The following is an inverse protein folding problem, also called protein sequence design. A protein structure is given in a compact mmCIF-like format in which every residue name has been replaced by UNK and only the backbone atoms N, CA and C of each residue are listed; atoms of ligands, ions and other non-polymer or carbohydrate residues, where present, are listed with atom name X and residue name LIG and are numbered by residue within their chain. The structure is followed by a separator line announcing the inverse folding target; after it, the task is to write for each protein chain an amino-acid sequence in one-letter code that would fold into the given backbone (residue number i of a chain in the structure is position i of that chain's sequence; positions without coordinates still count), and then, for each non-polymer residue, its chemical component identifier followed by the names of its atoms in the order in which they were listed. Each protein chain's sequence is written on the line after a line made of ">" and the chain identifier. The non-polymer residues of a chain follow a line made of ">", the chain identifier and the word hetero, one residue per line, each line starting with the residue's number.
data_IF_191134845546
#
_entry.id   IF_191134845546
#
_cell.length_a   1.000
_cell.length_b   1.000
_cell.length_c   1.000
_cell.angle_alpha   90.00
_cell.angle_beta   90.00
_cell.angle_gamma   90.00
#
_symmetry.space_group_name_H-M   'P 1'
#
loop_
_entity.id
_entity.type
_entity.pdbx_description
1 polymer ?
#
# COMPACT_ATOMS: atom_id res chain seq x y z
N UNK A 1 14.02 -14.35 16.29
CA UNK A 1 13.64 -13.52 15.77
C UNK A 1 13.63 -12.88 14.50
N UNK A 2 12.76 -12.53 13.29
CA UNK A 2 12.52 -11.72 12.48
C UNK A 2 12.93 -10.34 11.97
N UNK A 3 14.26 -10.65 10.98
CA UNK A 3 14.35 -9.19 10.16
C UNK A 3 14.30 -8.91 9.20
N UNK A 4 13.53 -7.67 9.11
CA UNK A 4 12.80 -7.02 7.85
C UNK A 4 13.55 -6.19 7.81
N UNK A 5 14.79 -6.10 6.29
CA UNK A 5 15.99 -5.37 6.21
C UNK A 5 15.46 -4.88 4.77
N UNK A 6 14.90 -3.28 4.62
CA UNK A 6 14.74 -2.74 3.52
C UNK A 6 16.26 -1.75 3.07
N UNK A 7 16.49 -1.70 1.67
CA UNK A 7 17.44 -1.08 1.00
C UNK A 7 16.60 -0.07 -0.04
N UNK A 8 15.86 1.12 0.37
CA UNK A 8 14.92 2.04 -0.28
C UNK A 8 13.39 1.56 0.00
N UNK A 9 13.06 0.46 -0.99
CA UNK A 9 11.92 -0.32 -1.33
C UNK A 9 11.98 -1.30 -1.65
N UNK A 10 13.12 -2.04 -1.22
CA UNK A 10 13.99 -3.37 -1.61
C UNK A 10 14.23 -4.25 -0.51
N UNK A 11 13.31 -5.13 -0.38
CA UNK A 11 13.28 -6.14 0.95
C UNK A 11 14.20 -7.06 0.36
N UNK A 12 15.14 -7.13 1.94
CA UNK A 12 16.09 -8.48 1.74
C UNK A 12 15.59 -10.00 1.89
N UNK A 13 15.25 -11.00 1.32
CA UNK A 13 14.60 -12.17 1.46
C UNK A 13 15.84 -13.34 1.25
N UNK A 14 15.06 -14.12 2.51
CA UNK A 14 16.24 -15.35 2.47
C UNK A 14 15.42 -16.50 1.43
N UNK A 15 16.62 -17.16 0.38
CA UNK A 15 16.11 -18.51 -0.26
C UNK A 15 16.25 -19.45 0.45
N UNK A 16 15.11 -19.98 0.54
CA UNK A 16 15.26 -21.65 1.18
C UNK A 16 15.74 -22.59 0.18
N UNK A 17 16.61 -23.74 0.70
CA UNK A 17 16.73 -25.25 -0.22
C UNK A 17 15.65 -25.38 -1.39
N UNK A 18 14.34 -25.26 -0.67
CA UNK A 18 12.94 -25.85 -1.68
C UNK A 18 12.98 -24.99 -3.26
N UNK A 19 13.78 -24.03 -2.36
CA UNK A 19 13.61 -22.64 -3.94
C UNK A 19 12.60 -21.48 -3.62
N UNK A 20 12.11 -21.78 -1.99
CA UNK A 20 11.17 -20.53 -1.86
C UNK A 20 11.73 -19.38 -1.05
N UNK A 21 10.88 -18.46 -0.50
CA UNK A 21 11.30 -17.47 0.09
C UNK A 21 10.88 -17.06 1.40
N UNK A 22 11.63 -16.78 2.39
CA UNK A 22 11.49 -15.98 3.35
C UNK A 22 11.94 -14.82 4.03
N UNK A 23 11.30 -13.96 5.10
CA UNK A 23 12.33 -13.31 6.00
C UNK A 23 13.27 -13.74 6.63
N UNK A 24 14.55 -13.49 6.33
CA UNK A 24 15.82 -13.99 7.53
C UNK A 24 14.63 -14.30 9.16
N UNK A 25 15.21 -15.04 9.82
CA UNK A 25 14.73 -15.62 10.92
C UNK A 25 15.92 -16.51 11.60
N UNK A 26 16.77 -15.49 12.36
CA UNK A 26 18.11 -15.77 12.95
C UNK A 26 17.90 -15.21 14.50
N UNK A 27 19.03 -15.24 15.31
CA UNK A 27 19.53 -14.96 16.49
C UNK A 27 19.81 -13.43 16.18
N UNK A 28 21.14 -13.27 15.42
CA UNK A 28 21.78 -12.08 15.29
C UNK A 28 21.22 -11.31 14.02
N UNK A 29 21.70 -10.39 13.32
CA UNK A 29 21.25 -9.54 11.92
C UNK A 29 22.34 -10.85 10.78
N UNK A 30 21.36 -11.41 9.76
CA UNK A 30 21.98 -12.08 9.23
C UNK A 30 23.11 -11.39 8.10
N UNK A 31 23.62 -10.01 8.30
CA UNK A 31 24.45 -9.05 7.34
C UNK A 31 24.88 -8.64 8.34
N UNK A 32 26.38 -7.79 8.04
CA UNK A 32 26.78 -7.21 8.76
C UNK A 32 25.93 -5.53 8.83
N UNK A 33 26.09 -5.20 10.04
CA UNK A 33 24.92 -3.72 10.24
C UNK A 33 25.72 -2.75 11.04
N UNK A 34 26.28 -2.04 10.13
CA UNK A 34 27.09 -0.86 10.52
C UNK A 34 26.47 -0.30 12.26
N UNK A 35 27.68 -0.02 13.11
CA UNK A 35 26.92 0.27 14.18
C UNK A 35 25.92 1.63 14.54
N UNK A 36 25.90 2.53 13.65
CA UNK A 36 25.03 3.48 13.69
C UNK A 36 23.57 3.28 12.79
N UNK A 37 23.46 2.28 12.29
CA UNK A 37 22.62 2.02 11.85
C UNK A 37 20.75 1.71 12.90
N UNK A 38 20.30 2.47 12.96
CA UNK A 38 19.16 2.25 13.97
C UNK A 38 17.72 1.16 13.56
N UNK A 39 18.10 0.03 14.59
CA UNK A 39 17.14 -1.22 14.80
C UNK A 39 15.97 -1.18 15.29
N UNK A 40 14.45 -1.33 14.74
CA UNK A 40 13.59 -0.72 15.36
C UNK A 40 12.68 -1.97 15.75
N UNK A 41 12.17 -1.60 17.12
CA UNK A 41 11.78 -3.10 17.48
C UNK A 41 10.02 -2.55 17.21
N UNK A 42 9.49 -4.23 16.17
CA UNK A 42 8.25 -3.87 15.70
C UNK A 42 7.83 -5.27 16.68
N UNK A 43 6.26 -4.82 16.47
CA UNK A 43 5.16 -6.00 17.00
C UNK A 43 5.60 -7.16 16.87
N UNK A 44 5.39 -8.16 17.84
CA UNK A 44 6.21 -9.51 17.30
C UNK A 44 4.81 -10.27 16.58
N UNK A 45 5.18 -11.38 15.64
CA UNK A 45 4.15 -12.34 15.23
C UNK A 45 3.23 -12.63 15.71
N UNK A 46 2.33 -13.43 15.12
CA UNK A 46 1.31 -13.86 16.02
C UNK A 46 1.29 -14.96 16.89
N UNK A 47 2.96 -15.65 16.76
CA UNK A 47 3.23 -16.95 17.13
C UNK A 47 4.24 -15.96 18.83
N UNK A 48 4.32 -14.81 18.30
CA UNK A 48 4.97 -14.27 19.41
C UNK A 48 6.55 -14.20 19.13
N UNK A 49 7.04 -14.26 18.04
CA UNK A 49 8.09 -14.44 17.23
C UNK A 49 8.94 -12.91 17.18
N UNK A 50 9.87 -12.41 18.07
CA UNK A 50 10.10 -10.62 18.38
C UNK A 50 10.52 -10.45 16.34
N UNK A 51 10.25 -9.06 16.04
CA UNK A 51 10.51 -8.69 14.47
C UNK A 51 11.14 -7.60 14.94
N UNK A 52 12.22 -7.32 14.50
CA UNK A 52 12.95 -6.09 13.74
C UNK A 52 13.15 -5.36 12.48
N UNK A 53 13.23 -3.90 12.26
CA UNK A 53 13.02 -3.57 11.06
C UNK A 53 14.23 -2.45 11.44
N UNK A 54 14.71 -2.79 9.68
CA UNK A 54 15.91 -1.32 9.42
C UNK A 54 16.21 -1.10 7.88
N UNK A 55 16.77 -0.22 7.97
CA UNK A 55 17.29 0.07 6.91
C UNK A 55 18.62 -0.18 6.56
N UNK A 56 19.08 -0.22 5.04
CA UNK A 56 20.36 -0.45 5.01
C UNK A 56 21.07 0.47 4.12
N UNK A 57 21.80 1.06 4.04
CA UNK A 57 22.16 1.96 2.75
C UNK A 57 22.91 1.20 1.14
N UNK A 58 23.22 0.53 1.15
CA UNK A 58 23.33 -0.54 -0.23
C UNK A 58 23.09 -1.77 0.21
N UNK A 59 22.53 -2.20 -1.46
CA UNK A 59 21.82 -3.68 -1.46
C UNK A 59 22.38 -4.91 -1.13
N UNK A 60 22.22 -5.90 -0.71
CA UNK A 60 23.22 -7.05 -0.59
C UNK A 60 23.48 -7.68 -1.63
N UNK A 61 24.43 -8.07 -2.04
CA UNK A 61 24.79 -8.95 -3.25
C UNK A 61 25.81 -9.75 -2.83
N UNK A 62 26.17 -10.43 -3.59
CA UNK A 62 27.07 -11.62 -3.94
C UNK A 62 26.85 -13.20 -2.90
N UNK A 63 26.06 -12.66 -2.41
CA UNK A 63 25.33 -13.92 -1.62
C UNK A 63 24.45 -14.32 -2.14
N UNK A 64 24.43 -15.68 -2.33
CA UNK A 64 23.49 -16.87 -2.95
C UNK A 64 22.28 -17.12 -2.19
N UNK A 65 22.35 -17.08 -1.10
CA UNK A 65 21.17 -17.34 -0.17
C UNK A 65 20.02 -15.87 0.26
N UNK A 66 20.30 -15.11 -0.34
CA UNK A 66 19.79 -13.71 -0.44
C UNK A 66 19.38 -12.96 -1.37
N UNK A 67 18.30 -12.56 -1.49
CA UNK A 67 17.85 -11.79 -2.25
C UNK A 67 17.65 -10.61 -2.30
N UNK A 68 17.51 -9.23 -2.70
CA UNK A 68 16.89 -8.11 -2.75
C UNK A 68 15.87 -7.85 -3.86
N UNK A 69 14.39 -7.35 -3.01
CA UNK A 69 13.26 -7.99 -3.88
C UNK A 69 12.50 -6.90 -3.61
N UNK A 70 11.77 -6.50 -4.63
CA UNK A 70 11.23 -4.60 -4.37
C UNK A 70 9.80 -5.21 -3.68
N UNK A 71 9.59 -4.46 -2.52
CA UNK A 71 8.55 -5.03 -1.26
C UNK A 71 6.84 -5.15 -2.53
N UNK A 72 6.15 -4.40 -3.21
CA UNK A 72 5.63 -4.96 -4.30
C UNK A 72 5.69 -6.49 -4.67
N UNK A 73 7.24 -6.83 -5.22
CA UNK A 73 6.95 -7.94 -6.11
C UNK A 73 7.22 -8.80 -4.70
N UNK A 74 7.49 -9.20 -3.65
CA UNK A 74 7.57 -10.00 -2.54
C UNK A 74 6.34 -10.13 -1.88
N UNK A 75 5.16 -9.95 -2.57
CA UNK A 75 3.62 -10.40 -2.31
C UNK A 75 3.59 -11.69 -3.28
N UNK A 76 4.23 -12.29 -4.36
CA UNK A 76 4.89 -13.05 -5.04
C UNK A 76 5.64 -14.10 -4.23
N UNK A 77 6.35 -14.21 -3.14
CA UNK A 77 7.45 -14.69 -2.82
C UNK A 77 6.91 -15.13 -1.48
N UNK A 78 6.49 -14.29 -0.59
CA UNK A 78 6.13 -14.54 0.45
C UNK A 78 4.77 -14.95 1.00
N UNK A 79 4.53 -15.79 2.60
CA UNK A 79 3.07 -15.61 2.71
C UNK A 79 2.19 -14.37 2.77
N UNK A 80 1.53 -14.47 3.33
CA UNK A 80 0.53 -13.38 3.41
C UNK A 80 1.12 -12.30 4.27
N UNK A 81 1.08 -13.40 5.47
CA UNK A 81 1.28 -12.93 6.84
C UNK A 81 2.59 -12.31 7.08
N UNK A 82 3.75 -12.87 6.20
CA UNK A 82 5.48 -12.38 6.43
C UNK A 82 5.26 -10.54 5.46
N UNK A 83 3.82 -10.81 4.29
CA UNK A 83 4.05 -9.62 3.36
C UNK A 83 3.60 -8.76 4.19
N UNK A 84 2.72 -8.84 4.53
CA UNK A 84 1.62 -7.85 5.63
C UNK A 84 2.46 -7.19 6.67
N UNK A 85 3.24 -7.93 7.44
CA UNK A 85 4.54 -7.24 8.43
C UNK A 85 5.86 -6.35 7.78
N UNK A 86 6.37 -6.93 6.72
CA UNK A 86 7.19 -6.36 6.17
C UNK A 86 6.44 -4.91 5.41
N UNK A 87 4.96 -4.88 4.95
CA UNK A 87 4.15 -3.31 4.96
C UNK A 87 4.35 -3.06 5.80
N UNK A 88 3.87 -3.19 7.30
CA UNK A 88 4.02 -2.21 8.58
C UNK A 88 5.51 -2.39 8.71
N UNK A 89 6.38 -3.04 8.36
CA UNK A 89 7.81 -2.27 8.83
C UNK A 89 8.35 -1.20 8.09
N UNK A 90 7.73 -1.28 7.01
CA UNK A 90 8.56 -0.17 5.56
C UNK A 90 7.59 1.09 5.97
N UNK A 91 6.34 1.08 6.51
CA UNK A 91 5.99 2.11 7.12
C UNK A 91 6.34 2.77 8.44
N UNK A 92 6.37 2.39 9.41
CA UNK A 92 6.86 2.64 10.44
C UNK A 92 8.49 3.13 10.19
N UNK A 93 9.42 2.76 9.26
CA UNK A 93 10.78 3.00 9.00
C UNK A 93 10.63 4.22 8.22
N UNK A 94 9.97 4.40 7.67
CA UNK A 94 9.56 5.23 6.57
C UNK A 94 8.69 6.58 7.13
N UNK A 95 7.98 6.25 8.48
CA UNK A 95 7.58 7.19 9.31
C UNK A 95 8.51 7.83 10.46
N UNK A 96 9.63 6.86 10.87
CA UNK A 96 10.46 6.96 11.46
C UNK A 96 11.99 7.95 10.89
N UNK A 97 12.11 7.78 9.77
CA UNK A 97 13.17 8.70 9.04
C UNK A 97 12.71 9.87 8.55
N UNK A 98 11.52 9.45 8.38
CA UNK A 98 10.91 11.81 8.00
C UNK A 98 10.30 12.58 10.07
N UNK A 99 10.82 12.09 10.80
CA UNK A 99 9.82 12.21 12.11
C UNK A 99 11.43 12.12 13.21
N UNK A 100 12.70 12.48 12.72
CA UNK A 100 13.71 12.82 13.16
C UNK A 100 13.72 13.72 14.40
N UNK A 101 12.72 14.69 13.83
CA UNK A 101 12.66 16.25 14.60
C UNK A 101 11.38 16.33 14.98
N UNK A 102 11.58 17.56 16.13
CA UNK A 102 9.56 18.13 16.01
C UNK A 102 9.60 19.26 15.18
N UNK A 103 8.29 19.01 14.66
CA UNK A 103 8.13 20.52 13.83
C UNK A 103 7.32 21.95 14.84
N UNK A 104 7.89 21.97 16.07
CA UNK A 104 7.27 22.49 16.64
C UNK A 104 8.46 23.37 16.98
N UNK A 105 9.50 22.32 17.70
CA UNK A 105 10.28 23.80 18.57
C UNK A 105 12.22 23.00 17.96
N UNK A 106 11.70 21.98 16.63
CA UNK A 106 13.23 21.46 15.87
C UNK A 106 14.26 20.58 17.27
N UNK A 107 13.47 20.06 18.30
CA UNK A 107 13.97 19.41 19.01
C UNK A 107 14.28 17.69 18.38
N UNK A 108 15.06 16.89 18.82
CA UNK A 108 14.92 15.47 18.77
C UNK A 108 13.68 14.69 18.82
N UNK A 109 13.37 13.81 18.29
CA UNK A 109 12.23 12.85 18.53
C UNK A 109 12.56 11.63 18.94
N UNK A 110 11.96 10.90 19.90
CA UNK A 110 12.37 9.50 20.36
C UNK A 110 11.27 9.26 20.81
N UNK A 111 11.54 7.32 20.07
CA UNK A 111 10.62 6.79 20.23
C UNK A 111 9.93 6.37 22.13
N UNK A 112 8.28 6.51 22.19
CA UNK A 112 7.88 6.44 23.41
C UNK A 112 7.13 5.45 23.51
N UNK A 113 6.58 4.80 22.64
CA UNK A 113 5.77 3.47 22.28
C UNK A 113 6.17 2.81 21.13
N UNK A 114 6.01 1.54 20.51
CA UNK A 114 6.33 1.03 19.46
C UNK A 114 5.61 1.81 18.26
N UNK A 115 4.39 2.55 18.50
CA UNK A 115 4.00 3.22 17.32
C UNK A 115 3.76 4.98 17.85
N UNK A 116 4.83 5.28 18.34
CA UNK A 116 4.85 6.93 19.03
C UNK A 116 5.76 7.45 19.56
N UNK A 117 6.30 8.32 18.83
CA UNK A 117 7.15 9.46 19.42
C UNK A 117 7.47 10.85 19.88
N UNK A 118 7.81 10.86 21.32
CA UNK A 118 8.14 11.96 22.28
C UNK A 118 9.27 13.07 21.53
N UNK A 119 8.50 14.54 21.27
CA UNK A 119 9.70 15.42 21.80
C UNK A 119 10.53 15.20 22.86
N UNK A 120 11.60 15.68 22.65
CA UNK A 120 12.49 15.94 23.47
C UNK A 120 12.42 17.06 24.69
N UNK A 121 12.34 18.51 23.43
CA UNK A 121 12.25 19.62 24.23
C UNK A 121 10.96 19.85 24.41
N UNK A 122 9.66 20.15 23.74
CA UNK A 122 8.00 20.26 23.79
C UNK A 122 7.45 19.31 24.64
N UNK A 123 7.56 18.16 24.84
CA UNK A 123 6.76 17.17 25.28
C UNK A 123 5.62 16.93 24.08
N UNK A 124 5.52 17.03 22.92
CA UNK A 124 4.90 17.03 22.04
C UNK A 124 4.94 15.32 21.61
N UNK A 125 4.07 14.99 21.33
CA UNK A 125 3.67 13.33 21.11
C UNK A 125 2.75 13.21 19.14
N UNK A 126 3.73 11.96 18.44
CA UNK A 126 2.98 11.90 17.21
C UNK A 126 2.98 10.41 16.81
N UNK A 127 2.29 10.48 16.12
CA UNK A 127 2.19 8.78 15.79
C UNK A 127 2.23 8.64 14.24
N UNK A 128 2.50 7.59 13.40
CA UNK A 128 2.01 7.37 12.21
C UNK A 128 0.76 7.91 11.81
N UNK A 129 1.28 8.36 10.31
CA UNK A 129 0.06 8.83 9.81
C UNK A 129 -0.04 8.24 8.47
N UNK A 130 -1.55 7.71 8.27
CA UNK A 130 -1.64 6.80 6.92
C UNK A 130 -1.96 7.99 5.47
N UNK A 131 -1.85 8.30 4.55
CA UNK A 131 -2.66 8.37 3.56
C UNK A 131 -4.00 7.58 2.68
N UNK A 132 -4.86 8.07 3.39
CA UNK A 132 -5.74 7.28 3.20
C UNK A 132 -6.49 7.72 1.54
N UNK A 133 -7.15 6.58 0.70
CA UNK A 133 -7.27 6.95 -0.14
C UNK A 133 -8.55 5.69 -0.48
N UNK A 134 -9.37 6.72 -1.35
CA UNK A 134 -10.59 5.87 -2.05
C UNK A 134 -10.19 4.88 -3.33
N UNK A 135 -10.76 3.85 -3.79
CA UNK A 135 -11.07 3.24 -4.79
C UNK A 135 -12.11 2.91 -4.84
N UNK A 136 -13.31 2.63 -6.28
CA UNK A 136 -14.17 2.75 -6.40
C UNK A 136 -14.15 1.84 -8.01
N UNK A 137 -15.09 0.89 -7.81
CA UNK A 137 -16.09 0.20 -8.96
C UNK A 137 -17.20 0.74 -8.95
N UNK A 138 -17.09 1.38 -10.73
CA UNK A 138 -18.74 1.78 -10.78
C UNK A 138 -18.97 0.64 -12.08
N UNK A 139 -20.18 0.67 -11.79
CA UNK A 139 -20.64 -0.46 -12.86
C UNK A 139 -22.33 0.17 -13.53
N UNK A 140 -22.37 -0.04 -14.82
CA UNK A 140 -23.66 0.28 -15.09
C UNK A 140 -24.18 -1.04 -16.23
N UNK A 141 -25.28 -1.82 -15.48
CA UNK A 141 -25.91 -2.84 -15.85
C UNK A 141 -24.52 -3.91 -15.21
N UNK A 142 -24.20 -4.33 -16.70
CA UNK A 142 -22.90 -5.87 -16.91
C UNK A 142 -21.81 -4.57 -17.54
N UNK A 143 -21.68 -3.77 -17.45
CA UNK A 143 -20.60 -2.70 -17.36
C UNK A 143 -19.75 -2.30 -16.09
N UNK A 144 -18.49 -1.99 -16.63
CA UNK A 144 -17.91 -1.64 -15.16
C UNK A 144 -16.98 -0.04 -15.97
N UNK A 145 -16.49 0.86 -15.40
CA UNK A 145 -16.04 1.86 -15.79
C UNK A 145 -14.68 1.65 -15.25
N UNK A 146 -13.67 1.38 -16.01
CA UNK A 146 -12.58 1.50 -16.17
C UNK A 146 -11.50 2.63 -17.05
N UNK A 147 -10.12 2.70 -16.10
CA UNK A 147 -9.77 3.94 -16.58
C UNK A 147 -8.43 3.63 -16.27
N UNK A 148 -7.56 4.52 -16.96
CA UNK A 148 -6.17 4.42 -17.71
C UNK A 148 -5.40 5.59 -16.69
N UNK A 149 -4.56 5.96 -15.64
CA UNK A 149 -4.02 6.89 -15.10
C UNK A 149 -2.65 6.80 -15.41
N UNK A 150 -2.09 8.73 -15.96
CA UNK A 150 -1.18 8.42 -16.66
C UNK A 150 0.28 8.45 -15.98
N UNK A 151 -0.05 8.00 -14.20
CA UNK A 151 1.23 8.02 -13.75
C UNK A 151 1.75 5.79 -13.71
N UNK A 152 0.27 5.33 -14.30
CA UNK A 152 0.72 3.80 -14.12
C UNK A 152 1.72 3.22 -14.92
N UNK A 153 2.56 2.53 -14.66
CA UNK A 153 3.51 2.15 -14.98
C UNK A 153 3.17 0.35 -16.17
N UNK A 154 2.73 1.08 -17.07
CA UNK A 154 2.27 -0.46 -17.89
C UNK A 154 0.84 0.12 -18.92
N UNK A 155 0.29 -0.80 -19.32
CA UNK A 155 -0.92 -0.42 -20.55
C UNK A 155 -2.64 -1.29 -19.87
N UNK A 156 -1.63 -1.80 -18.42
CA UNK A 156 -3.30 -1.90 -17.61
C UNK A 156 -4.30 -0.75 -17.06
N UNK A 157 -5.81 -1.39 -17.17
CA UNK A 157 -6.72 -0.03 -16.86
C UNK A 157 -6.94 -0.38 -15.17
N UNK A 158 -7.48 0.74 -14.48
CA UNK A 158 -7.37 0.40 -13.09
C UNK A 158 -9.13 0.81 -12.63
N UNK A 159 -9.59 1.09 -11.47
CA UNK A 159 -11.03 1.73 -11.15
C UNK A 159 -10.01 3.44 -10.49
N UNK A 160 -11.43 4.36 -10.90
CA UNK A 160 -11.14 5.89 -9.86
C UNK A 160 -10.62 5.61 -8.71
N UNK A 161 -9.85 6.47 -8.42
CA UNK A 161 -9.09 6.28 -6.53
C UNK A 161 -8.20 7.37 -6.86
N UNK A 162 -8.45 7.99 -5.60
CA UNK A 162 -7.79 9.54 -4.93
C UNK A 162 -7.76 9.50 -3.44
N UNK A 163 -7.18 10.34 -3.28
CA UNK A 163 -6.83 10.80 -1.83
C UNK A 163 -7.93 11.38 -1.20
N UNK A 164 -8.32 11.10 0.40
CA UNK A 164 -9.28 11.53 1.04
C UNK A 164 -8.70 13.21 1.30
N UNK A 165 -9.37 14.11 1.27
CA UNK A 165 -9.51 15.57 1.76
C UNK A 165 -9.82 15.74 3.45
N UNK A 166 -9.14 17.11 3.80
CA UNK A 166 -9.63 17.45 4.99
C UNK A 166 -10.30 18.01 5.17
N UNK A 167 -11.69 16.97 5.98
CA UNK A 167 -12.96 17.68 6.39
C UNK A 167 -13.76 16.85 5.61
N UNK A 168 -13.39 15.72 4.16
CA UNK A 168 -14.22 14.16 3.63
C UNK A 168 -14.35 13.53 4.27
N UNK A 169 -15.70 13.14 4.12
CA UNK A 169 -15.61 11.90 4.50
C UNK A 169 -15.41 10.60 3.21
N UNK A 170 -15.25 9.35 3.47
CA UNK A 170 -14.85 8.05 2.06
C UNK A 170 -16.12 8.46 1.02
N UNK A 171 -17.71 8.57 1.93
CA UNK A 171 -18.16 8.40 0.42
C UNK A 171 -18.43 10.12 -0.03
N UNK A 172 -17.89 11.47 0.70
CA UNK A 172 -18.07 12.55 0.08
C UNK A 172 -16.51 12.32 -0.84
N UNK A 173 -15.47 11.68 -0.35
CA UNK A 173 -14.11 11.49 -1.65
C UNK A 173 -14.48 10.73 -2.36
N UNK A 174 -14.94 9.71 -2.62
CA UNK A 174 -16.07 8.40 -3.74
C UNK A 174 -16.59 9.32 -4.38
N UNK A 175 -17.60 10.28 -4.32
CA UNK A 175 -18.32 11.14 -5.10
C UNK A 175 -17.82 12.02 -5.73
N UNK A 176 -17.15 12.79 -5.16
CA UNK A 176 -15.72 13.92 -5.43
C UNK A 176 -14.93 13.40 -6.65
N UNK A 177 -14.02 12.20 -6.25
CA UNK A 177 -13.51 11.67 -7.66
C UNK A 177 -14.03 11.29 -8.36
N UNK A 178 -15.10 10.65 -8.84
CA UNK A 178 -15.88 9.79 -9.48
C UNK A 178 -16.48 11.45 -10.62
N UNK A 179 -16.85 12.03 -10.21
CA UNK A 179 -17.35 13.42 -10.61
C UNK A 179 -16.26 13.53 -10.98
N UNK A 180 -14.73 14.31 -10.40
CA UNK A 180 -14.05 15.04 -10.74
C UNK A 180 -12.85 14.08 -12.32
N UNK A 181 -12.23 13.18 -11.86
CA UNK A 181 -11.98 12.17 -13.25
C UNK A 181 -12.96 12.01 -14.02
N UNK A 182 -14.18 11.97 -13.78
CA UNK A 182 -15.08 11.10 -15.37
C UNK A 182 -16.58 11.50 -15.78
N UNK A 183 -16.58 12.42 -14.65
CA UNK A 183 -18.18 13.50 -15.20
C UNK A 183 -19.66 12.77 -14.54
N UNK A 184 -19.05 11.48 -14.09
CA UNK A 184 -20.08 10.70 -13.71
C UNK A 184 -20.89 11.14 -12.07
N UNK A 185 -22.16 10.40 -12.36
CA UNK A 185 -22.73 10.68 -10.87
C UNK A 185 -22.89 9.24 -10.94
N UNK A 186 -22.98 8.78 -9.24
CA UNK A 186 -23.75 7.66 -8.90
C UNK A 186 -24.16 7.32 -7.73
N UNK A 187 -24.47 6.22 -7.19
CA UNK A 187 -25.44 5.99 -6.51
C UNK A 187 -25.34 4.74 -5.62
N UNK A 188 -25.74 4.29 -4.82
CA UNK A 188 -25.84 3.01 -4.22
C UNK A 188 -24.19 2.71 -3.47
N UNK A 189 -23.70 3.43 -2.87
CA UNK A 189 -22.19 3.30 -2.32
C UNK A 189 -22.17 2.12 -1.44
N UNK A 190 -21.31 1.48 -1.64
CA UNK A 190 -21.61 -0.05 -0.45
C UNK A 190 -19.65 -0.33 -0.28
N UNK A 191 -19.48 -0.35 0.68
CA UNK A 191 -18.01 -0.65 1.45
C UNK A 191 -18.11 -2.12 0.89
N UNK A 192 -16.54 -2.18 -0.04
CA UNK A 192 -15.90 -3.89 -0.21
C UNK A 192 -15.27 -4.02 0.59
N UNK A 193 -14.18 -3.15 1.20
CA UNK A 193 -12.86 -3.72 2.03
C UNK A 193 -11.71 -2.75 2.30
N UNK A 194 -10.76 -3.18 2.87
CA UNK A 194 -9.82 -2.44 3.46
C UNK A 194 -8.45 -2.78 2.93
N UNK A 195 -7.26 -2.18 2.60
CA UNK A 195 -6.18 -2.52 2.09
C UNK A 195 -4.55 -1.63 2.46
N UNK A 196 -3.81 -1.57 3.42
CA UNK A 196 -2.56 -1.11 3.59
C UNK A 196 -2.16 -1.00 2.78
N UNK A 197 -1.90 0.11 2.00
CA UNK A 197 -0.83 -0.14 0.60
C UNK A 197 0.59 0.67 1.55
N UNK A 198 1.48 0.23 1.69
CA UNK A 198 2.89 0.66 2.09
C UNK A 198 3.90 1.15 1.06
N UNK A 199 3.89 2.84 0.23
CA UNK A 199 3.76 2.76 -0.62
C UNK A 199 3.90 4.63 -0.82
N UNK A 200 4.61 5.12 0.35
CA UNK A 200 5.14 4.81 1.23
C UNK A 200 4.24 4.62 2.66
N UNK A 201 2.90 5.16 2.64
CA UNK A 201 2.17 4.76 4.05
C UNK A 201 0.78 5.23 3.68
N UNK A 202 0.03 4.49 2.97
CA UNK A 202 -1.19 4.60 2.51
C UNK A 202 -2.21 3.33 3.02
N UNK A 203 -3.63 3.61 3.33
CA UNK A 203 -4.43 2.75 3.19
C UNK A 203 -5.52 3.15 2.13
N UNK A 204 -5.63 1.79 1.14
CA UNK A 204 -6.81 2.11 0.49
C UNK A 204 -8.09 1.57 0.96
N UNK A 205 -9.53 2.29 0.61
CA UNK A 205 -10.42 1.81 1.36
C UNK A 205 -11.11 1.75 -0.16
N UNK A 206 -12.03 0.58 -0.33
CA UNK A 206 -12.33 -0.06 -1.14
C UNK A 206 -14.36 -0.01 -1.37
N UNK A 207 -14.41 0.47 -2.52
CA UNK A 207 -16.08 0.73 -2.53
C UNK A 207 -16.77 0.13 -3.85
N UNK A 208 -18.35 -0.33 -4.06
CA UNK A 208 -18.36 -0.65 -5.21
C UNK A 208 -19.82 0.26 -5.34
N UNK A 209 -20.32 0.83 -6.70
CA UNK A 209 -21.24 2.24 -6.64
C UNK A 209 -21.96 1.70 -8.39
N UNK A 210 -23.15 2.06 -8.00
CA UNK A 210 -24.10 2.23 -9.46
C UNK A 210 -24.01 3.16 -9.94
N UNK A 211 -23.80 3.33 -11.59
CA UNK A 211 -23.67 4.38 -12.25
C UNK A 211 -25.52 4.70 -12.27
N UNK A 212 -25.78 6.32 -12.69
CA UNK A 212 -27.05 7.15 -12.53
C UNK A 212 -26.95 7.94 -13.58
N UNK A 213 -25.95 8.59 -14.13
CA UNK A 213 -26.20 9.66 -15.08
C UNK A 213 -24.75 10.06 -15.38
N UNK A 214 -24.52 10.65 -16.66
CA UNK A 214 -23.94 11.45 -17.11
C UNK A 214 -23.09 10.63 -17.93
N UNK A 215 -21.88 11.27 -19.00
CA UNK A 215 -21.18 10.97 -20.01
C UNK A 215 -20.02 11.09 -19.54
N UNK A 216 -18.86 10.10 -20.24
CA UNK A 216 -17.40 9.81 -19.91
C UNK A 216 -16.79 11.11 -19.95
N UNK A 217 -16.36 12.27 -18.95
CA UNK A 217 -15.20 12.98 -19.63
C UNK A 217 -14.79 12.88 -18.98
N UNK A 218 -13.22 12.33 -19.18
CA UNK A 218 -12.07 12.35 -18.36
C UNK A 218 -11.13 13.19 -18.44
N UNK A 219 -11.19 13.82 -16.88
CA UNK A 219 -9.88 14.91 -16.24
C UNK A 219 -8.97 14.25 -16.97
N UNK A 220 -8.19 15.04 -18.00
CA UNK A 220 -6.89 14.88 -18.94
C UNK A 220 -5.74 15.51 -18.26
N UNK A 221 -5.70 15.62 -17.28
CA UNK A 221 -4.64 16.08 -15.89
C UNK A 221 -4.06 14.63 -15.52
N UNK A 222 -4.82 13.12 -15.12
CA UNK A 222 -4.61 12.61 -14.09
C UNK A 222 -4.68 11.38 -15.60
N UNK A 223 -5.70 11.08 -16.20
CA UNK A 223 -6.41 9.78 -17.04
C UNK A 223 -6.33 10.14 -18.56
N UNK A 224 -5.32 9.22 -19.16
CA UNK A 224 -4.91 8.90 -20.40
C UNK A 224 -6.20 8.45 -20.92
N UNK A 225 -6.90 7.51 -20.59
CA UNK A 225 -7.84 6.41 -21.44
C UNK A 225 -8.39 5.95 -20.32
N UNK A 226 -10.12 6.02 -20.50
CA UNK A 226 -11.16 5.25 -20.00
C UNK A 226 -12.35 4.83 -20.52
N UNK A 227 -13.36 3.93 -20.16
CA UNK A 227 -14.65 4.10 -20.67
C UNK A 227 -15.08 2.62 -20.08
N UNK A 228 -16.62 2.49 -20.37
CA UNK A 228 -17.26 1.01 -20.20
C UNK A 228 -16.66 -0.24 -20.65
N UNK A 229 -16.79 -1.19 -19.94
CA UNK A 229 -15.53 -2.41 -20.06
C UNK A 229 -17.27 -3.58 -19.52
N UNK A 230 -17.21 -4.14 -20.70
CA UNK A 230 -17.95 -5.49 -20.43
C UNK A 230 -16.74 -6.70 -19.79
N UNK A 231 -17.54 -7.81 -19.24
CA UNK A 231 -16.70 -9.19 -18.91
C UNK A 231 -15.91 -9.51 -20.32
N UNK A 232 -16.60 -9.29 -21.22
CA UNK A 232 -16.13 -10.20 -22.32
C UNK A 232 -14.99 -9.51 -23.08
N UNK A 233 -15.18 -7.87 -22.69
CA UNK A 233 -14.02 -7.05 -23.54
C UNK A 233 -13.44 -6.35 -22.63
N UNK A 234 -12.91 -7.03 -21.33
CA UNK A 234 -11.78 -6.19 -20.50
C UNK A 234 -10.36 -5.75 -20.98
N UNK A 235 -9.94 -5.16 -21.21
CA UNK A 235 -8.65 -4.83 -21.53
C UNK A 235 -7.74 -4.94 -20.28
N UNK A 236 -6.27 -5.34 -20.26
CA UNK A 236 -5.55 -5.88 -19.18
C UNK A 236 -6.05 -4.96 -17.93
N UNK A 237 -5.65 -5.87 -16.61
CA UNK A 237 -6.74 -5.10 -15.70
C UNK A 237 -5.48 -5.38 -14.73
N UNK A 238 -5.45 -4.91 -13.53
CA UNK A 238 -4.45 -4.67 -12.43
C UNK A 238 -3.76 -6.51 -11.42
N UNK A 239 -2.86 -6.65 -11.25
CA UNK A 239 -2.48 -7.59 -10.84
C UNK A 239 -2.97 -8.03 -9.51
N UNK A 240 -3.10 -9.30 -8.87
CA UNK A 240 -4.21 -10.09 -7.60
C UNK A 240 -3.56 -9.58 -6.87
N UNK A 241 -2.22 -8.90 -6.43
CA UNK A 241 -1.89 -7.55 -5.62
C UNK A 241 -2.97 -7.04 -4.70
N UNK A 242 -3.60 -6.27 -5.78
CA UNK A 242 -4.15 -4.95 -5.07
C UNK A 242 -5.53 -5.02 -4.72
N UNK A 243 -6.25 -4.46 -3.94
CA UNK A 243 -7.34 -4.07 -3.85
C UNK A 243 -8.29 -4.12 -4.85
N UNK A 244 -8.12 -2.95 -6.07
CA UNK A 244 -8.28 -3.07 -7.17
C UNK A 244 -9.25 -4.02 -7.90
N UNK A 245 -7.76 -5.31 -8.09
CA UNK A 245 -8.02 -6.71 -8.58
C UNK A 245 -8.88 -7.67 -7.48
N UNK A 246 -8.98 -7.18 -6.42
CA UNK A 246 -9.79 -7.68 -5.34
C UNK A 246 -11.32 -7.97 -6.11
N UNK A 247 -11.42 -6.16 -5.88
CA UNK A 247 -12.79 -5.94 -6.20
C UNK A 247 -13.51 -6.24 -7.86
N UNK A 248 -12.75 -6.59 -8.86
CA UNK A 248 -12.92 -6.81 -10.09
C UNK A 248 -13.10 -8.40 -10.13
N UNK A 249 -12.64 -9.03 -9.18
CA UNK A 249 -12.33 -10.74 -8.98
C UNK A 249 -14.07 -10.97 -8.95
N UNK A 250 -14.30 -10.22 -7.37
CA UNK A 250 -15.69 -10.04 -7.08
C UNK A 250 -16.90 -9.80 -8.03
N UNK A 251 -16.59 -8.67 -8.56
CA UNK A 251 -17.46 -7.96 -10.13
C UNK A 251 -17.45 -9.02 -10.75
N UNK A 252 -16.39 -9.82 -11.29
CA UNK A 252 -16.44 -10.90 -12.26
C UNK A 252 -17.32 -12.25 -12.16
N UNK A 253 -16.80 -12.71 -10.94
CA UNK A 253 -17.43 -13.54 -10.01
C UNK A 253 -19.08 -13.99 -9.76
N UNK A 254 -19.84 -12.77 -9.50
CA UNK A 254 -21.16 -12.50 -8.68
C UNK A 254 -21.59 -11.81 -9.49
N UNK A 255 -21.57 -11.46 -10.83
CA UNK A 255 -22.28 -10.28 -11.50
C UNK A 255 -23.46 -10.99 -12.22
N UNK A 256 -23.52 -13.12 -11.99
CA UNK A 256 -24.49 -14.04 -12.63
C UNK A 256 -25.57 -13.90 -11.86
N UNK A 257 -25.80 -12.83 -10.40
CA UNK A 257 -26.87 -13.22 -10.14
C UNK A 257 -28.20 -11.77 -10.05
#
# INVERSE_FOLDING_TARGET
>A
MYYFIFCKTDILLQKLEDGTYTIPCCEEPPIEVKPWTHIMDIEPMADGTPVKALYIDAPVTGNPNFEMCGLRQSFYKLSKELYLKAGKCHELLYWDSNTKFCGICGSPMHMHTMISKRCTGCGKEIWPQLATAIIVLVHRGDEVLLVHAKNFRGNFYGLVAGFVETGETLEQAVHREVMEETGLEITNLRYFGSQPWPYPCGLMVGFNADYVEGDVHLQRSELSCGGWFSKDNLPQIPEKLSIARMILDDWLENSNL
#
